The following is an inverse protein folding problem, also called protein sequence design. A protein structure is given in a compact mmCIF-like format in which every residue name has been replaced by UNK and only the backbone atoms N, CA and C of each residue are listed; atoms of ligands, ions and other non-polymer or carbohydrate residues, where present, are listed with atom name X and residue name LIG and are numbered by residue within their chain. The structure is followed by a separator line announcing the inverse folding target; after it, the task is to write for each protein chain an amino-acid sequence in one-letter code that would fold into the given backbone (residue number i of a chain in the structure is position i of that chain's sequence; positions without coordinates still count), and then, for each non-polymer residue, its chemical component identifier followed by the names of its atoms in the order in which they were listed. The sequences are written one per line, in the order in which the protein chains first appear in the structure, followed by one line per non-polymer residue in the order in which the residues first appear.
data_IF_325584579081
#
_entry.id   IF_325584579081
#
_cell.length_a   1.000
_cell.length_b   1.000
_cell.length_c   1.000
_cell.angle_alpha   90.00
_cell.angle_beta   90.00
_cell.angle_gamma   90.00
#
_symmetry.space_group_name_H-M   'P 1'
#
loop_
_entity.id
_entity.type
_entity.pdbx_description
1 polymer ?
#
# COMPACT_ATOMS: atom_id res chain seq x y z
N UNK A 1 14.43 -2.92 50.37
CA UNK A 1 14.66 -4.11 49.82
C UNK A 1 13.39 -4.29 48.44
N UNK A 2 13.26 -4.99 47.46
CA UNK A 2 13.66 -6.26 46.83
C UNK A 2 13.03 -7.37 48.01
N UNK A 3 11.95 -8.49 46.80
CA UNK A 3 12.47 -8.69 45.59
C UNK A 3 10.74 -9.00 44.72
N UNK A 4 11.66 -8.64 43.34
CA UNK A 4 11.87 -9.75 42.19
C UNK A 4 11.33 -11.16 43.09
N UNK A 5 10.82 -12.12 42.27
CA UNK A 5 11.21 -12.70 40.75
C UNK A 5 10.55 -13.85 40.25
N UNK A 6 9.21 -13.56 39.66
CA UNK A 6 8.89 -14.90 38.78
C UNK A 6 9.06 -14.08 36.67
N UNK A 7 10.02 -13.76 36.17
CA UNK A 7 10.74 -14.76 35.67
C UNK A 7 10.45 -15.15 34.60
N UNK A 8 10.88 -14.77 33.47
CA UNK A 8 10.86 -15.30 32.15
C UNK A 8 9.25 -15.34 31.02
N UNK A 9 9.03 -15.08 29.78
CA UNK A 9 9.09 -14.99 29.25
C UNK A 9 8.97 -14.06 27.93
N UNK A 10 9.16 -13.60 26.72
CA UNK A 10 10.78 -13.60 25.82
C UNK A 10 10.39 -13.21 24.55
N UNK A 11 11.43 -12.17 24.47
CA UNK A 11 11.41 -12.03 22.98
C UNK A 11 10.43 -10.85 22.14
N UNK A 12 11.15 -10.25 21.03
CA UNK A 12 9.97 -9.63 20.57
C UNK A 12 8.96 -8.59 20.56
N UNK A 13 8.86 -7.44 19.96
CA UNK A 13 9.22 -7.24 18.76
C UNK A 13 10.04 -5.86 18.72
N UNK A 14 11.47 -5.82 18.50
CA UNK A 14 12.48 -4.66 18.48
C UNK A 14 12.20 -4.01 16.80
N UNK A 15 10.73 -3.57 17.09
CA UNK A 15 10.92 -2.54 15.28
C UNK A 15 9.35 -1.97 15.50
N UNK A 16 9.62 -1.35 16.43
CA UNK A 16 8.66 -0.30 16.23
C UNK A 16 8.68 1.16 15.27
N UNK A 17 8.47 0.67 14.60
CA UNK A 17 8.71 1.63 13.06
C UNK A 17 7.98 3.14 13.30
N UNK A 18 8.20 4.49 13.77
CA UNK A 18 7.36 5.56 14.27
C UNK A 18 7.37 6.18 12.86
N UNK A 19 5.85 5.99 12.62
CA UNK A 19 5.24 7.13 12.06
C UNK A 19 5.73 8.27 12.67
N UNK A 20 6.58 9.03 12.30
CA UNK A 20 6.32 10.85 12.92
C UNK A 20 5.65 11.56 12.42
N UNK A 21 4.31 11.95 12.41
CA UNK A 21 3.55 12.90 12.09
C UNK A 21 3.63 14.02 12.80
N UNK A 22 4.63 15.35 12.46
CA UNK A 22 5.04 16.34 13.16
C UNK A 22 3.46 17.34 13.01
N UNK A 23 2.75 17.37 13.48
CA UNK A 23 1.54 18.32 14.11
C UNK A 23 1.75 19.87 14.42
N UNK A 24 1.91 20.59 13.59
CA UNK A 24 1.71 22.09 14.74
C UNK A 24 0.19 22.75 14.35
N UNK A 25 0.11 22.91 15.37
CA UNK A 25 -1.16 23.15 15.42
C UNK A 25 -1.58 24.81 15.12
N UNK A 26 -2.76 24.92 14.23
CA UNK A 26 -4.27 25.59 14.84
C UNK A 26 -4.02 26.66 14.84
N UNK A 27 -5.52 27.19 14.39
CA UNK A 27 -6.75 27.15 14.49
C UNK A 27 -7.48 27.12 13.11
N UNK A 28 -9.22 26.53 13.36
CA UNK A 28 -10.50 26.91 14.00
C UNK A 28 -10.91 25.67 14.03
N UNK A 29 -12.55 25.72 14.94
CA UNK A 29 -13.30 25.10 15.01
C UNK A 29 -14.31 25.81 14.37
N UNK A 30 -15.28 25.23 13.76
CA UNK A 30 -16.60 25.18 13.34
C UNK A 30 -17.49 24.65 12.45
N UNK A 31 -17.25 24.15 11.32
CA UNK A 31 -17.71 23.26 10.26
C UNK A 31 -17.52 22.26 9.97
N UNK A 32 -18.83 21.65 9.95
CA UNK A 32 -19.25 20.22 9.65
C UNK A 32 -18.81 19.53 8.34
N UNK A 33 -17.61 19.61 7.95
CA UNK A 33 -17.05 19.17 6.84
C UNK A 33 -18.30 18.02 6.10
N UNK A 34 -19.06 18.53 5.56
CA UNK A 34 -19.74 17.85 4.56
C UNK A 34 -18.94 16.79 3.69
N UNK A 35 -18.72 15.41 4.47
CA UNK A 35 -17.92 14.41 3.39
C UNK A 35 -18.40 14.18 2.12
N UNK A 36 -17.55 15.24 1.40
CA UNK A 36 -17.91 15.17 -0.13
C UNK A 36 -17.54 13.93 -0.26
N UNK A 37 -18.04 13.24 -1.59
CA UNK A 37 -18.68 11.83 -2.26
C UNK A 37 -16.75 12.10 -2.51
N UNK A 38 -16.27 11.10 -2.89
CA UNK A 38 -14.73 11.28 -3.60
C UNK A 38 -15.08 11.53 -5.57
N UNK A 39 -14.03 12.70 -5.46
CA UNK A 39 -14.38 12.97 -6.81
C UNK A 39 -12.68 12.54 -7.42
N UNK A 40 -13.15 12.09 -8.76
CA UNK A 40 -11.55 11.57 -9.21
C UNK A 40 -11.73 12.14 -10.60
N UNK A 41 -11.37 13.13 -10.75
CA UNK A 41 -11.43 14.09 -12.20
C UNK A 41 -9.70 13.59 -12.87
N UNK A 42 -10.16 13.20 -14.21
CA UNK A 42 -9.06 12.47 -15.06
C UNK A 42 -8.78 13.40 -16.62
N UNK A 43 -7.68 14.00 -17.12
CA UNK A 43 -7.38 14.21 -18.35
C UNK A 43 -6.38 13.09 -19.02
N UNK A 44 -5.63 13.45 -19.59
CA UNK A 44 -4.86 12.31 -20.83
C UNK A 44 -3.42 12.27 -19.70
N UNK A 45 -2.72 13.17 -19.21
CA UNK A 45 -2.14 13.78 -18.61
C UNK A 45 -1.95 13.28 -16.73
N UNK A 46 -2.80 13.95 -16.62
CA UNK A 46 -3.44 14.32 -14.90
C UNK A 46 -4.29 13.58 -14.06
N UNK A 47 -4.37 13.39 -12.66
CA UNK A 47 -5.67 12.93 -12.24
C UNK A 47 -5.43 13.66 -10.97
N UNK A 48 -6.99 14.18 -10.15
CA UNK A 48 -7.12 15.05 -9.37
C UNK A 48 -8.19 14.66 -8.59
N UNK A 49 -7.43 13.89 -6.98
CA UNK A 49 -8.53 13.27 -6.25
C UNK A 49 -9.12 14.04 -5.01
N UNK A 50 -10.15 14.28 -5.32
CA UNK A 50 -10.67 15.12 -3.77
C UNK A 50 -11.09 13.81 -2.91
N UNK A 51 -11.11 13.88 -1.84
CA UNK A 51 -11.39 12.41 -0.64
C UNK A 51 -11.69 12.92 0.26
N UNK A 52 -13.01 13.35 1.00
CA UNK A 52 -12.57 14.30 2.53
C UNK A 52 -12.42 15.26 2.70
N UNK A 53 -11.13 15.15 3.23
CA UNK A 53 -10.18 16.40 3.58
C UNK A 53 -9.15 16.53 2.67
N UNK A 54 -8.52 15.38 1.88
CA UNK A 54 -7.69 15.42 1.37
C UNK A 54 -7.95 15.85 -0.21
N UNK A 55 -7.00 16.58 -0.92
CA UNK A 55 -6.71 16.99 -2.20
C UNK A 55 -5.57 16.41 -2.84
N UNK A 56 -5.75 15.44 -4.17
CA UNK A 56 -4.04 15.03 -4.18
C UNK A 56 -4.26 15.26 -5.95
N UNK A 57 -2.93 16.06 -6.46
CA UNK A 57 -2.71 16.59 -8.08
C UNK A 57 -1.91 15.28 -7.99
N UNK A 58 -1.91 14.38 -9.16
CA UNK A 58 -0.63 13.81 -9.77
C UNK A 58 -0.64 13.74 -11.56
N UNK A 59 0.63 13.87 -11.88
CA UNK A 59 0.77 13.35 -13.13
C UNK A 59 0.60 11.84 -13.73
N UNK A 60 0.08 11.93 -14.62
CA UNK A 60 -0.46 9.80 -15.22
C UNK A 60 0.65 9.03 -15.65
N UNK A 61 1.50 8.64 -15.48
CA UNK A 61 1.99 7.31 -16.81
C UNK A 61 0.96 7.11 -17.47
N UNK A 62 1.85 6.34 -19.16
CA UNK A 62 0.71 5.79 -19.47
C UNK A 62 0.50 4.55 -19.02
N UNK A 63 -0.78 3.81 -19.18
CA UNK A 63 -1.44 2.61 -18.87
C UNK A 63 -0.82 1.54 -18.66
N UNK A 64 -0.58 0.88 -17.79
CA UNK A 64 0.39 -0.45 -18.28
C UNK A 64 -0.34 -1.66 -17.93
N UNK A 65 0.05 -3.12 -17.46
CA UNK A 65 -0.27 -4.59 -17.17
C UNK A 65 0.92 -4.46 -15.89
N UNK A 66 0.92 -4.67 -14.65
CA UNK A 66 1.57 -5.28 -13.75
C UNK A 66 0.86 -6.08 -12.88
N UNK A 67 2.06 -7.36 -12.70
CA UNK A 67 1.71 -8.83 -12.00
C UNK A 67 2.30 -8.32 -10.70
N UNK A 68 1.49 -8.78 -9.59
CA UNK A 68 2.49 -8.49 -8.28
C UNK A 68 1.76 -9.83 -7.08
N UNK A 69 2.98 -9.96 -6.28
CA UNK A 69 2.11 -11.17 -5.37
C UNK A 69 1.95 -9.87 -4.08
N UNK A 70 0.63 -9.95 -3.41
CA UNK A 70 0.00 -9.24 -2.30
C UNK A 70 1.28 -10.20 -1.53
N UNK A 71 1.75 -9.66 -0.52
CA UNK A 71 2.07 -10.10 0.86
C UNK A 71 1.33 -9.21 1.80
N UNK A 72 0.84 -8.69 2.13
CA UNK A 72 -0.25 -7.78 2.67
C UNK A 72 -0.91 -6.77 2.21
N UNK A 73 -1.60 -6.49 3.08
CA UNK A 73 -2.79 -5.23 3.10
C UNK A 73 -3.45 -4.64 4.19
N UNK A 74 -3.83 -3.20 4.03
CA UNK A 74 -4.18 -2.53 4.98
C UNK A 74 -5.64 -1.42 3.99
N UNK A 75 -6.21 -0.89 4.76
CA UNK A 75 -7.56 -0.23 4.08
C UNK A 75 -7.01 1.07 4.31
N UNK A 76 -6.92 2.23 3.67
CA UNK A 76 -6.17 3.30 3.54
C UNK A 76 -7.37 4.19 3.38
N UNK A 77 -8.60 4.37 4.01
CA UNK A 77 -9.27 5.25 4.63
C UNK A 77 -10.21 4.69 3.43
N UNK A 78 -11.86 5.05 3.07
CA UNK A 78 -12.98 5.02 2.14
C UNK A 78 -12.63 4.15 0.87
N UNK A 79 -11.86 4.74 0.36
CA UNK A 79 -11.74 4.45 -1.40
C UNK A 79 -10.19 4.12 -2.00
N UNK A 80 -9.33 3.74 -0.56
CA UNK A 80 -7.70 3.37 -1.35
C UNK A 80 -7.55 2.25 -0.40
N UNK A 81 -6.68 1.42 -1.09
CA UNK A 81 -6.47 0.01 -0.40
C UNK A 81 -5.04 0.49 -0.75
N UNK A 82 -3.66 0.46 0.91
CA UNK A 82 -2.36 0.44 0.40
C UNK A 82 -2.14 -1.35 0.89
N UNK A 83 -1.52 -1.39 -0.22
CA UNK A 83 -1.08 -3.18 -0.49
C UNK A 83 0.82 -3.19 -0.13
N UNK A 84 1.11 -4.22 0.16
CA UNK A 84 2.39 -4.60 0.52
C UNK A 84 2.70 -5.64 -0.63
N UNK A 85 3.58 -5.42 -1.44
CA UNK A 85 3.77 -5.97 -2.67
C UNK A 85 4.80 -6.73 -3.14
N UNK A 86 5.08 -7.46 -3.68
CA UNK A 86 6.36 -8.06 -4.65
C UNK A 86 6.36 -7.95 -6.44
N UNK A 87 7.43 -7.09 -6.95
CA UNK A 87 7.02 -7.39 -8.46
C UNK A 87 6.78 -8.72 -8.68
N UNK A 88 6.58 -9.33 -9.59
CA UNK A 88 6.35 -10.98 -10.04
C UNK A 88 7.96 -11.13 -10.63
N UNK A 89 8.45 -10.40 -11.52
CA UNK A 89 9.67 -10.34 -11.72
C UNK A 89 10.72 -10.46 -10.65
N UNK A 90 10.52 -9.58 -9.80
CA UNK A 90 11.44 -10.09 -8.81
C UNK A 90 10.98 -11.59 -7.96
N UNK A 91 9.82 -11.75 -7.51
CA UNK A 91 9.68 -12.87 -7.34
C UNK A 91 10.06 -14.55 -7.79
N UNK A 92 10.14 -14.12 -9.39
CA UNK A 92 10.90 -15.27 -10.25
C UNK A 92 12.09 -15.40 -10.03
N UNK A 93 12.53 -14.19 -9.99
CA UNK A 93 14.32 -13.83 -10.12
C UNK A 93 14.59 -14.30 -8.60
N UNK A 94 13.98 -13.93 -7.04
CA UNK A 94 14.07 -14.96 -5.83
C UNK A 94 13.78 -16.26 -6.33
N UNK A 95 12.76 -16.59 -6.43
CA UNK A 95 12.42 -18.03 -6.68
C UNK A 95 13.77 -18.77 -7.68
N UNK A 96 14.11 -18.16 -8.24
CA UNK A 96 15.10 -18.84 -9.13
C UNK A 96 16.38 -19.00 -8.42
N UNK A 97 16.97 -18.10 -7.77
CA UNK A 97 17.88 -17.65 -6.93
C UNK A 97 18.39 -18.48 -5.51
N UNK A 98 17.01 -18.60 -4.79
CA UNK A 98 16.90 -19.58 -3.37
C UNK A 98 16.07 -20.48 -3.73
N UNK A 99 15.71 -21.13 -4.57
CA UNK A 99 15.16 -22.41 -5.25
C UNK A 99 13.73 -22.53 -4.18
N UNK A 100 13.02 -21.27 -4.72
CA UNK A 100 11.83 -21.14 -3.97
C UNK A 100 11.19 -20.37 -2.92
N UNK A 101 9.49 -19.90 -2.58
CA UNK A 101 9.43 -18.91 -2.16
C UNK A 101 9.71 -18.78 -0.54
N UNK A 102 9.60 -19.88 0.25
CA UNK A 102 9.95 -20.24 1.42
C UNK A 102 11.42 -20.02 1.79
N UNK A 103 12.15 -20.01 0.80
CA UNK A 103 13.84 -19.97 1.47
C UNK A 103 14.04 -18.33 1.07
N UNK A 104 13.56 -17.07 0.57
CA UNK A 104 13.67 -16.18 0.78
C UNK A 104 12.53 -14.93 1.36
N UNK A 105 11.25 -15.71 1.25
CA UNK A 105 10.03 -15.17 1.90
C UNK A 105 10.02 -15.31 3.74
N UNK A 106 10.90 -16.41 4.43
CA UNK A 106 10.73 -16.26 5.83
C UNK A 106 11.85 -15.27 6.21
N UNK A 107 11.70 -15.21 7.51
CA UNK A 107 12.55 -14.77 8.05
C UNK A 107 13.80 -15.71 8.70
N UNK A 108 14.83 -15.01 8.77
CA UNK A 108 16.60 -16.01 8.86
C UNK A 108 16.43 -16.99 7.39
N UNK A 109 15.83 -17.03 7.03
CA UNK A 109 16.16 -17.24 5.26
C UNK A 109 17.17 -16.89 4.44
N UNK A 110 17.94 -17.73 3.63
CA UNK A 110 19.40 -17.43 2.59
C UNK A 110 18.57 -15.95 2.02
N UNK A 111 17.81 -15.67 1.50
CA UNK A 111 17.27 -14.95 1.15
C UNK A 111 16.44 -13.45 1.67
N UNK A 112 16.06 -13.97 2.83
CA UNK A 112 15.46 -13.02 3.72
C UNK A 112 15.61 -11.03 3.86
N UNK A 113 16.68 -10.85 3.47
CA UNK A 113 17.33 -9.87 3.23
C UNK A 113 16.81 -9.27 1.75
N UNK A 114 16.89 -10.03 0.92
CA UNK A 114 17.01 -9.38 -0.82
C UNK A 114 15.54 -9.92 -0.98
N UNK A 115 14.70 -10.55 -0.23
CA UNK A 115 12.87 -10.43 -0.03
C UNK A 115 12.96 -9.41 0.25
N UNK A 116 12.86 -8.99 1.45
CA UNK A 116 13.08 -7.63 1.83
C UNK A 116 12.92 -6.36 1.44
N UNK A 117 14.19 -6.30 0.62
CA UNK A 117 14.40 -5.39 0.13
C UNK A 117 13.69 -5.28 -1.76
N UNK A 118 13.05 -6.39 -1.76
CA UNK A 118 12.20 -6.56 -2.45
C UNK A 118 10.61 -5.90 -2.69
N UNK A 119 10.23 -5.60 -1.58
CA UNK A 119 9.04 -5.43 -1.16
C UNK A 119 8.92 -3.79 -1.84
N UNK A 120 7.58 -3.25 -2.01
CA UNK A 120 7.48 -2.14 -2.65
C UNK A 120 5.71 -1.96 -2.29
N UNK A 121 5.70 -0.41 -1.46
CA UNK A 121 4.20 0.11 -1.18
C UNK A 121 3.86 0.46 -1.89
N UNK A 122 2.30 -0.12 -2.33
CA UNK A 122 1.85 0.19 -3.09
C UNK A 122 0.39 0.97 -2.74
N UNK A 123 -0.31 2.13 -3.52
CA UNK A 123 -1.62 2.92 -2.86
C UNK A 123 -2.45 2.69 -4.23
N UNK A 124 -3.59 2.00 -3.93
CA UNK A 124 -4.20 1.20 -5.16
C UNK A 124 -5.57 2.45 -4.89
N UNK A 125 -6.09 3.23 -5.92
CA UNK A 125 -6.93 4.38 -5.94
C UNK A 125 -8.20 3.48 -7.32
N UNK A 126 -9.34 3.52 -7.53
CA UNK A 126 -10.13 2.78 -8.58
C UNK A 126 -11.29 4.54 -8.73
N UNK A 127 -12.35 4.74 -9.81
CA UNK A 127 -13.21 5.22 -10.46
C UNK A 127 -14.17 4.26 -10.39
N UNK A 128 -13.71 2.88 -10.68
CA UNK A 128 -14.62 1.73 -11.00
C UNK A 128 -15.04 0.99 -9.85
N UNK A 129 -16.31 1.08 -9.63
CA UNK A 129 -17.02 -0.06 -8.60
C UNK A 129 -16.72 -1.32 -8.68
N UNK A 130 -16.95 -1.94 -9.84
CA UNK A 130 -16.26 -3.30 -10.04
C UNK A 130 -14.60 -3.30 -9.39
N UNK A 131 -13.97 -2.52 -9.74
CA UNK A 131 -12.67 -2.58 -9.30
C UNK A 131 -12.55 -2.86 -7.75
N UNK A 132 -13.35 -1.66 -7.45
CA UNK A 132 -13.17 -1.43 -5.71
C UNK A 132 -13.84 -2.51 -4.72
N UNK A 133 -14.78 -3.67 -5.58
CA UNK A 133 -15.75 -4.73 -5.08
C UNK A 133 -14.44 -5.81 -4.99
N UNK A 134 -13.55 -6.04 -6.02
CA UNK A 134 -12.48 -6.93 -6.71
C UNK A 134 -11.43 -6.81 -5.14
N UNK A 135 -11.46 -5.55 -4.87
CA UNK A 135 -9.78 -4.60 -4.52
C UNK A 135 -10.21 -5.28 -2.82
N UNK A 136 -11.87 -4.99 -2.45
CA UNK A 136 -12.01 -5.61 -1.06
C UNK A 136 -12.09 -7.08 -0.98
N UNK A 137 -12.49 -8.47 -2.31
CA UNK A 137 -12.15 -9.36 -1.86
C UNK A 137 -10.11 -9.67 -1.89
N UNK A 138 -9.58 -8.93 -2.70
CA UNK A 138 -8.09 -8.82 -2.46
C UNK A 138 -7.64 -8.64 -1.46
N UNK A 139 -7.91 -7.74 -0.49
CA UNK A 139 -7.85 -7.33 1.00
C UNK A 139 -7.81 -8.69 1.96
N UNK A 140 -9.40 -9.15 1.70
CA UNK A 140 -9.68 -9.92 2.46
C UNK A 140 -8.96 -11.70 2.33
N UNK A 141 -8.17 -11.52 1.36
CA UNK A 141 -7.70 -12.97 0.77
C UNK A 141 -6.09 -12.91 0.74
N UNK A 142 -5.57 -11.62 1.40
CA UNK A 142 -4.26 -11.19 1.36
C UNK A 142 -3.13 -11.63 2.38
N UNK A 143 -4.21 -12.26 3.14
CA UNK A 143 -2.80 -13.34 4.32
C UNK A 143 -2.85 -14.30 3.66
N UNK A 144 -3.34 -14.92 1.99
CA UNK A 144 -2.93 -16.07 1.69
C UNK A 144 -2.13 -15.99 0.33
N UNK A 145 -1.52 -14.59 0.35
CA UNK A 145 -0.47 -14.28 -0.67
C UNK A 145 -1.01 -14.22 -2.59
N UNK A 146 -2.30 -14.01 -2.63
CA UNK A 146 -2.47 -14.04 -3.87
C UNK A 146 -1.14 -13.15 -5.00
N UNK A 147 -1.78 -13.80 -5.99
CA UNK A 147 -1.11 -12.99 -7.32
C UNK A 147 -2.09 -12.20 -7.75
N UNK A 148 -1.90 -10.49 -8.19
CA UNK A 148 -2.89 -10.04 -8.35
C UNK A 148 -2.33 -9.40 -9.95
N UNK A 149 -2.94 -9.47 -10.82
CA UNK A 149 -2.45 -8.58 -12.46
C UNK A 149 -3.70 -7.49 -11.94
N UNK A 150 -2.89 -6.08 -12.22
CA UNK A 150 -3.60 -4.54 -12.60
C UNK A 150 -3.13 -4.13 -14.20
N UNK A 151 -4.29 -3.54 -14.40
CA UNK A 151 -4.39 -2.61 -15.71
C UNK A 151 -4.45 -1.03 -15.07
N UNK A 152 -3.57 -0.46 -15.17
CA UNK A 152 -3.65 0.80 -14.98
C UNK A 152 -2.32 1.79 -15.24
N UNK A 153 -2.22 3.06 -14.55
CA UNK A 153 -1.41 4.33 -14.93
C UNK A 153 -0.71 4.38 -13.21
N UNK A 154 0.51 4.42 -13.05
CA UNK A 154 1.35 5.02 -11.90
C UNK A 154 0.93 6.78 -12.17
N UNK A 155 0.94 6.77 -10.35
CA UNK A 155 0.53 7.97 -10.37
C UNK A 155 2.12 8.99 -9.63
N UNK A 156 2.34 10.01 -10.37
CA UNK A 156 3.47 10.75 -9.79
C UNK A 156 2.71 12.07 -8.92
N UNK A 157 2.76 12.13 -7.68
CA UNK A 157 2.03 12.79 -6.89
C UNK A 157 2.66 14.07 -6.73
N UNK A 158 2.19 15.13 -7.82
CA UNK A 158 2.48 16.51 -7.98
C UNK A 158 2.20 17.43 -6.30
N UNK A 159 0.95 17.56 -5.76
CA UNK A 159 1.13 18.14 -4.70
C UNK A 159 -0.30 17.33 -3.79
N UNK A 160 -0.22 17.64 -2.39
CA UNK A 160 -1.06 16.61 -1.45
C UNK A 160 -1.00 17.38 -0.87
N UNK A 161 -2.52 17.85 0.01
CA UNK A 161 -2.80 18.82 0.59
C UNK A 161 -4.04 17.58 1.54
N UNK A 162 -3.95 17.51 2.61
CA UNK A 162 -4.54 17.22 3.85
C UNK A 162 -5.01 18.67 4.57
N UNK A 163 -6.76 18.44 5.24
CA UNK A 163 -7.52 19.39 5.60
C UNK A 163 -6.88 20.81 4.89
N UNK A 164 -6.60 20.89 4.18
CA UNK A 164 -6.03 22.26 3.74
C UNK A 164 -4.31 22.73 3.90
N UNK A 165 -3.58 21.94 4.18
CA UNK A 165 -1.93 21.54 4.46
C UNK A 165 -1.10 20.96 3.83
N UNK A 166 -0.17 21.33 3.03
CA UNK A 166 0.36 20.15 2.48
C UNK A 166 1.30 19.24 2.90
N UNK A 167 1.55 17.65 2.44
CA UNK A 167 1.57 16.93 3.30
C UNK A 167 2.83 16.26 2.34
N UNK A 168 3.84 16.21 3.52
CA UNK A 168 4.98 15.11 2.37
C UNK A 168 5.37 13.79 3.02
N UNK A 169 5.52 12.87 2.10
CA UNK A 169 5.74 11.63 2.87
C UNK A 169 7.20 11.25 3.53
N UNK A 170 7.44 10.69 4.18
CA UNK A 170 9.41 10.55 4.55
C UNK A 170 9.13 8.92 3.75
N UNK A 171 8.28 8.44 2.56
CA UNK A 171 8.82 7.21 2.52
C UNK A 171 8.37 7.14 0.96
N UNK A 172 8.72 6.81 -0.17
CA UNK A 172 7.94 7.08 -1.32
C UNK A 172 6.89 5.31 -1.84
N UNK A 173 5.29 6.57 -1.19
CA UNK A 173 4.29 5.70 -1.68
C UNK A 173 4.23 5.42 -3.23
N UNK A 174 4.04 4.63 -3.68
CA UNK A 174 3.51 4.51 -5.37
C UNK A 174 2.56 4.80 -5.34
N UNK A 175 1.79 4.95 -5.91
CA UNK A 175 0.19 5.39 -6.26
C UNK A 175 -0.18 5.02 -7.63
N UNK A 176 -1.54 4.25 -7.97
CA UNK A 176 -1.95 3.60 -9.14
C UNK A 176 -3.18 3.97 -9.19
N UNK A 177 -3.51 4.20 -10.62
CA UNK A 177 -5.29 4.62 -10.92
C UNK A 177 -5.43 3.17 -11.56
N UNK A 178 -6.46 2.50 -10.93
CA UNK A 178 -6.48 0.80 -11.61
C UNK A 178 -7.78 1.14 -12.19
N UNK A 179 -7.41 0.34 -13.65
CA UNK A 179 -8.86 0.26 -14.35
C UNK A 179 -9.66 -1.07 -14.13
N UNK A 180 -8.67 -2.07 -13.92
CA UNK A 180 -8.89 -3.70 -13.82
C UNK A 180 -8.38 -4.46 -13.44
N UNK A 181 -8.71 -4.82 -12.21
CA UNK A 181 -7.54 -6.32 -11.15
C UNK A 181 -8.46 -7.37 -11.60
N UNK A 182 -7.19 -8.62 -12.19
CA UNK A 182 -7.67 -9.98 -11.82
C UNK A 182 -7.10 -10.64 -11.27
N UNK A 183 -7.51 -11.57 -9.99
CA UNK A 183 -6.91 -12.07 -8.67
C UNK A 183 -6.25 -13.83 -9.48
N UNK A 184 -5.24 -13.84 -9.45
CA UNK A 184 -4.38 -15.45 -9.60
C UNK A 184 -4.72 -16.05 -9.20
N UNK A 185 -4.59 -17.09 -8.69
CA UNK A 185 -5.44 -17.88 -6.86
C UNK A 185 -3.69 -19.23 -7.23
N UNK A 186 -3.34 -19.39 -6.24
CA UNK A 186 -2.71 -20.84 -5.92
C UNK A 186 -1.41 -21.18 -6.56
N UNK A 187 -0.68 -20.16 -6.65
CA UNK A 187 0.70 -20.29 -7.17
C UNK A 187 1.92 -20.52 -6.08
N UNK A 188 1.59 -19.89 -4.59
CA UNK A 188 2.32 -19.70 -4.08
C UNK A 188 2.13 -19.77 -2.07
N UNK A 189 0.77 -20.72 -2.27
CA UNK A 189 0.42 -20.79 -0.75
C UNK A 189 1.16 -21.56 -0.54
#
# INVERSE_FOLDING_TARGET
MNKKLIFLLVFDVFLLTLVVIAYIRSPKLGQQIKVSKPIIQESIDKVIFDIETEHIVADKEPESNMTWLINSGTRYGKNRYMFVVFSMDRVDMLNKKYNGYRNWATCNSAGANEGQNSISTVILITKEPAVKDKLKQVFKISLNSPVIKITGSKLKIVDYTDKGRKVYFATPMVYYLVRDIEIITDKYS
#
